data_IF_116823586495
#
_entry.id   IF_116823586495
#
_cell.length_a   1.000
_cell.length_b   1.000
_cell.length_c   1.000
_cell.angle_alpha   90.00
_cell.angle_beta   90.00
_cell.angle_gamma   90.00
#
_symmetry.space_group_name_H-M   'P 1'
#
loop_
_entity.id
_entity.type
_entity.pdbx_description
1 polymer ?
#
# COMPACT_ATOMS: atom_id res chain seq x y z
N UNK A 1 11.04 3.66 24.04
CA UNK A 1 9.77 3.94 23.44
C UNK A 1 8.67 2.70 23.53
N UNK A 2 7.18 2.79 23.59
CA UNK A 2 6.21 1.90 23.69
C UNK A 2 6.04 1.35 21.89
N UNK A 3 6.95 0.81 21.42
CA UNK A 3 5.76 0.05 19.93
C UNK A 3 4.24 0.19 20.00
N UNK A 4 3.66 1.63 19.26
CA UNK A 4 2.37 1.45 19.32
C UNK A 4 1.88 0.42 18.67
N UNK A 5 0.48 -0.57 19.43
CA UNK A 5 0.56 -1.42 18.62
C UNK A 5 -0.56 -1.78 17.85
N UNK A 6 0.19 -1.46 16.68
CA UNK A 6 -1.06 -1.71 15.13
C UNK A 6 -2.44 -2.42 16.01
N UNK A 7 -3.28 -1.31 15.67
CA UNK A 7 -4.83 -1.77 15.98
C UNK A 7 -5.06 -3.51 14.62
N UNK A 8 -5.80 -4.38 15.52
CA UNK A 8 -6.50 -5.07 14.66
C UNK A 8 -7.93 -4.86 13.39
N UNK A 9 -7.46 -5.19 12.49
CA UNK A 9 -8.60 -5.57 11.44
C UNK A 9 -9.88 -5.60 12.10
N UNK A 10 -10.03 -6.58 12.82
CA UNK A 10 -11.39 -6.59 13.42
C UNK A 10 -12.41 -7.73 12.42
N UNK A 11 -13.54 -8.45 13.60
CA UNK A 11 -13.94 -9.01 13.38
C UNK A 11 -15.10 -9.26 12.26
N UNK A 12 -15.26 -8.08 11.66
CA UNK A 12 -16.02 -7.58 10.77
C UNK A 12 -15.23 -7.66 9.69
N UNK A 13 -14.52 -6.75 9.54
CA UNK A 13 -13.57 -7.10 8.01
C UNK A 13 -12.96 -8.51 7.69
N UNK A 14 -12.45 -9.31 9.09
CA UNK A 14 -12.63 -10.42 8.58
C UNK A 14 -13.19 -11.57 8.28
N UNK A 15 -14.62 -11.63 8.49
CA UNK A 15 -16.01 -11.70 8.24
C UNK A 15 -15.79 -11.88 6.91
N UNK A 16 -16.10 -10.67 6.37
CA UNK A 16 -16.40 -10.41 5.21
C UNK A 16 -15.01 -10.43 3.66
N UNK A 17 -13.76 -10.90 4.66
CA UNK A 17 -13.03 -11.15 3.78
C UNK A 17 -13.09 -12.67 3.38
N UNK A 18 -13.24 -13.72 4.85
CA UNK A 18 -13.69 -14.70 4.77
C UNK A 18 -14.96 -15.12 3.78
N UNK A 19 -15.86 -14.49 3.68
CA UNK A 19 -17.28 -15.00 3.19
C UNK A 19 -17.08 -14.50 1.61
N UNK A 20 -16.00 -13.18 1.21
CA UNK A 20 -15.25 -13.24 -0.09
C UNK A 20 -14.30 -14.42 -0.60
N UNK A 21 -13.79 -14.76 0.03
CA UNK A 21 -12.72 -15.83 -0.27
C UNK A 21 -13.75 -17.08 -0.81
N UNK A 22 -14.61 -17.55 0.16
CA UNK A 22 -15.86 -18.58 0.05
C UNK A 22 -16.67 -18.24 -0.86
N UNK A 23 -16.79 -17.23 -1.53
CA UNK A 23 -17.51 -16.66 -2.70
C UNK A 23 -17.10 -17.38 -3.47
N UNK A 24 -15.51 -17.08 -3.99
CA UNK A 24 -14.75 -16.96 -4.91
C UNK A 24 -14.79 -19.02 -5.19
N UNK A 25 -14.46 -19.67 -4.05
CA UNK A 25 -14.07 -21.01 -3.81
C UNK A 25 -15.86 -21.98 -4.29
N UNK A 26 -16.42 -21.44 -4.15
CA UNK A 26 -17.96 -21.70 -4.01
C UNK A 26 -18.38 -21.57 -5.28
N UNK A 27 -18.10 -20.15 -5.90
CA UNK A 27 -17.87 -20.23 -7.55
C UNK A 27 -17.30 -21.21 -8.92
N UNK A 28 -15.80 -20.92 -8.31
CA UNK A 28 -15.31 -22.51 -8.93
C UNK A 28 -15.91 -23.65 -8.99
N UNK A 29 -16.31 -23.99 -7.39
CA UNK A 29 -16.87 -25.50 -7.35
C UNK A 29 -18.22 -25.92 -8.00
N UNK A 30 -18.71 -24.60 -8.00
CA UNK A 30 -20.09 -24.46 -8.88
C UNK A 30 -20.13 -24.56 -10.48
N UNK A 31 -18.92 -24.27 -10.78
CA UNK A 31 -18.74 -23.88 -12.15
C UNK A 31 -18.03 -25.39 -13.09
N UNK A 32 -17.56 -26.26 -11.80
CA UNK A 32 -16.99 -27.29 -12.13
C UNK A 32 -18.17 -28.56 -12.10
N UNK A 33 -19.03 -28.33 -10.73
CA UNK A 33 -19.96 -29.20 -10.47
C UNK A 33 -21.28 -28.76 -11.89
N UNK A 34 -21.93 -27.86 -12.22
CA UNK A 34 -22.30 -27.74 -13.63
C UNK A 34 -21.58 -28.22 -14.65
N UNK A 35 -20.66 -28.22 -15.03
CA UNK A 35 -20.47 -28.72 -15.73
C UNK A 35 -19.92 -30.64 -16.18
N UNK A 36 -19.98 -31.05 -14.96
CA UNK A 36 -20.13 -32.81 -14.32
C UNK A 36 -21.36 -33.39 -14.24
N UNK A 37 -22.30 -32.29 -13.45
CA UNK A 37 -23.62 -32.66 -13.04
C UNK A 37 -24.57 -31.37 -13.25
N UNK A 38 -25.12 -30.81 -14.33
CA UNK A 38 -26.07 -29.73 -14.95
C UNK A 38 -27.76 -30.01 -14.16
N UNK A 39 -27.61 -31.23 -13.87
CA UNK A 39 -29.43 -31.18 -13.35
C UNK A 39 -29.01 -30.87 -11.73
N UNK A 40 -28.06 -31.04 -11.02
CA UNK A 40 -27.74 -30.92 -9.45
C UNK A 40 -28.04 -29.53 -9.05
N UNK A 41 -28.95 -28.63 -9.64
CA UNK A 41 -29.25 -27.37 -9.59
C UNK A 41 -29.59 -27.03 -8.01
N UNK A 42 -29.42 -28.02 -6.81
CA UNK A 42 -29.65 -28.16 -5.29
C UNK A 42 -28.25 -27.68 -5.22
N UNK A 43 -27.06 -28.58 -5.65
CA UNK A 43 -25.99 -28.47 -5.30
C UNK A 43 -25.18 -27.59 -5.56
N UNK A 44 -25.58 -27.06 -6.84
CA UNK A 44 -24.85 -25.42 -7.19
C UNK A 44 -25.53 -24.30 -6.50
N UNK A 45 -26.79 -24.22 -5.66
CA UNK A 45 -27.32 -22.95 -4.72
C UNK A 45 -26.33 -23.25 -3.53
N UNK A 46 -26.52 -24.57 -3.11
CA UNK A 46 -25.27 -24.96 -1.81
C UNK A 46 -24.07 -24.46 -2.10
N UNK A 47 -23.31 -24.59 -2.94
CA UNK A 47 -21.99 -24.29 -3.35
C UNK A 47 -21.72 -22.78 -3.08
N UNK A 48 -22.60 -22.11 -3.66
CA UNK A 48 -22.91 -20.46 -3.98
C UNK A 48 -23.02 -19.77 -2.24
N UNK A 49 -23.96 -20.88 -1.68
CA UNK A 49 -24.56 -19.94 -0.48
C UNK A 49 -24.03 -20.42 0.82
N UNK A 50 -23.34 -21.36 1.07
CA UNK A 50 -23.01 -22.03 1.90
C UNK A 50 -21.57 -21.99 2.36
N UNK A 51 -20.73 -22.25 1.09
CA UNK A 51 -19.43 -22.22 0.68
C UNK A 51 -19.03 -20.40 1.30
N UNK A 52 -19.68 -19.58 1.15
CA UNK A 52 -18.99 -18.17 1.65
C UNK A 52 -19.52 -17.99 3.31
N UNK A 53 -20.70 -19.13 3.54
CA UNK A 53 -20.55 -18.62 5.07
C UNK A 53 -19.35 -19.55 5.90
N UNK A 54 -19.96 -20.59 5.20
CA UNK A 54 -18.34 -21.59 5.93
C UNK A 54 -17.05 -20.62 6.00
N UNK A 55 -16.68 -20.07 5.08
CA UNK A 55 -15.30 -19.74 4.99
C UNK A 55 -15.61 -18.37 5.79
N UNK A 56 -16.90 -17.70 6.10
CA UNK A 56 -16.81 -16.51 6.69
C UNK A 56 -16.40 -16.92 8.66
N UNK A 57 -17.13 -18.08 8.58
CA UNK A 57 -17.12 -18.45 9.82
C UNK A 57 -15.75 -19.00 10.57
N UNK A 58 -14.98 -19.79 9.68
CA UNK A 58 -14.01 -20.42 9.78
C UNK A 58 -12.60 -19.62 9.44
N UNK A 59 -12.45 -19.20 8.57
CA UNK A 59 -11.60 -18.24 8.42
C UNK A 59 -11.74 -16.62 8.90
N UNK A 60 -12.98 -16.11 8.67
CA UNK A 60 -13.11 -15.02 10.11
C UNK A 60 -12.08 -14.29 10.81
N UNK A 61 -12.50 -15.02 11.63
CA UNK A 61 -11.91 -14.91 13.10
C UNK A 61 -10.26 -15.09 12.93
N UNK A 62 -9.74 -15.86 12.37
CA UNK A 62 -8.64 -15.41 11.80
C UNK A 62 -7.81 -14.77 11.44
N UNK A 63 -8.67 -13.94 9.92
CA UNK A 63 -8.26 -13.18 8.87
C UNK A 63 -8.65 -11.75 9.97
N UNK A 64 -9.30 -11.74 10.77
CA UNK A 64 -9.60 -10.59 11.63
C UNK A 64 -8.47 -10.54 12.90
N UNK A 65 -7.83 -11.40 12.88
CA UNK A 65 -7.16 -11.12 14.11
C UNK A 65 -5.66 -10.62 13.47
N UNK A 66 -5.67 -9.95 12.01
CA UNK A 66 -4.57 -9.80 11.20
C UNK A 66 -4.31 -7.97 11.82
N UNK A 67 -3.06 -8.00 12.22
CA UNK A 67 -2.56 -6.54 12.10
C UNK A 67 -3.32 -5.86 10.74
N UNK A 68 -3.33 -4.51 11.18
CA UNK A 68 -3.80 -3.62 10.21
C UNK A 68 -2.55 -2.78 9.35
N UNK A 69 -2.40 -3.46 7.97
CA UNK A 69 -1.06 -2.65 7.27
C UNK A 69 -0.85 -0.92 7.45
N UNK A 70 -1.65 -0.07 7.92
CA UNK A 70 -1.09 1.29 7.82
C UNK A 70 -1.78 1.85 9.36
N UNK A 71 -1.33 2.69 9.93
CA UNK A 71 -1.95 3.41 11.11
C UNK A 71 -2.28 4.83 10.69
N UNK A 72 -2.47 5.68 9.82
CA UNK A 72 -2.74 6.77 9.62
C UNK A 72 -3.72 6.75 8.53
N UNK A 73 -5.18 7.08 8.37
CA UNK A 73 -5.83 7.37 7.00
C UNK A 73 -6.28 8.71 6.71
N UNK A 74 -5.66 9.58 7.51
CA UNK A 74 -5.99 11.13 7.43
C UNK A 74 -5.09 12.03 6.17
N UNK A 75 -5.16 12.62 4.94
CA UNK A 75 -4.66 13.14 4.13
C UNK A 75 -3.74 14.49 5.47
N UNK A 76 -2.31 14.11 5.50
CA UNK A 76 -0.95 15.01 5.96
C UNK A 76 -0.88 16.25 5.34
N UNK A 77 -1.54 16.50 4.09
CA UNK A 77 -1.19 17.64 3.94
C UNK A 77 -1.73 19.29 4.72
N UNK A 78 -2.03 18.82 5.05
CA UNK A 78 -2.47 20.56 6.20
C UNK A 78 -1.32 20.79 7.27
N UNK A 79 -1.31 19.51 8.01
CA UNK A 79 -0.05 19.68 8.75
C UNK A 79 1.51 19.68 8.30
N UNK A 80 1.92 19.45 6.77
CA UNK A 80 2.94 19.62 6.37
C UNK A 80 2.72 20.60 5.40
N UNK A 81 1.74 21.20 5.11
CA UNK A 81 1.72 22.62 4.88
C UNK A 81 2.06 23.66 5.70
N UNK A 82 1.48 23.39 7.10
CA UNK A 82 2.00 24.71 7.92
C UNK A 82 3.07 24.67 8.57
N UNK A 83 3.44 23.60 8.65
CA UNK A 83 4.84 23.27 8.96
C UNK A 83 6.45 23.32 7.88
N UNK A 84 6.01 23.53 6.66
CA UNK A 84 6.57 24.14 5.06
C UNK A 84 6.42 25.85 5.29
N UNK A 85 5.63 26.36 5.89
CA UNK A 85 5.38 27.60 6.01
C UNK A 85 6.38 28.59 5.95
N UNK A 86 6.99 28.46 6.73
CA UNK A 86 8.40 28.86 6.76
C UNK A 86 9.49 29.30 5.91
N UNK A 87 9.52 28.19 4.82
CA UNK A 87 10.44 28.37 3.74
C UNK A 87 9.72 28.49 2.42
N UNK A 88 8.25 29.64 2.73
CA UNK A 88 8.25 30.51 1.47
C UNK A 88 8.46 31.81 1.21
N UNK A 89 9.52 31.44 -0.04
CA UNK A 89 10.61 32.35 -1.01
C UNK A 89 9.98 33.52 -1.59
N UNK A 90 8.44 33.48 -1.95
CA UNK A 90 7.28 35.13 -2.50
C UNK A 90 7.20 34.30 -3.73
N UNK A 91 7.05 35.79 -4.44
CA UNK A 91 6.44 35.31 -5.84
C UNK A 91 7.45 34.93 -7.27
N UNK A 92 6.90 34.05 -7.75
CA UNK A 92 7.31 33.27 -8.49
C UNK A 92 8.83 32.21 -8.25
N UNK A 93 8.70 32.34 -7.53
CA UNK A 93 9.88 31.17 -6.14
C UNK A 93 8.94 29.93 -5.65
N UNK A 94 9.59 29.29 -4.62
CA UNK A 94 8.93 28.31 -4.11
C UNK A 94 8.21 28.69 -3.23
N UNK A 95 6.81 27.94 -3.38
CA UNK A 95 6.00 28.48 -2.11
C UNK A 95 5.08 27.09 -1.77
N UNK A 96 4.64 26.90 -0.95
CA UNK A 96 4.14 25.96 0.33
C UNK A 96 2.62 25.55 -0.81
N UNK A 97 1.82 26.32 -1.27
CA UNK A 97 0.21 25.84 -1.69
C UNK A 97 0.59 25.99 -3.30
N UNK A 98 1.73 26.25 -4.23
CA UNK A 98 1.82 25.68 -5.24
C UNK A 98 2.93 24.45 -5.62
N UNK A 99 3.56 24.18 -5.17
CA UNK A 99 4.45 23.24 -4.50
C UNK A 99 4.42 21.94 -4.05
N UNK A 100 3.37 22.28 -3.02
CA UNK A 100 2.60 21.31 -2.03
C UNK A 100 1.13 20.67 -2.78
N UNK A 101 1.54 19.18 -2.97
CA UNK A 101 0.40 19.16 -3.33
C UNK A 101 -0.21 17.18 -2.82
N UNK A 102 -0.99 16.97 -2.17
CA UNK A 102 -1.39 15.69 -2.16
C UNK A 102 -1.81 15.09 -3.57
N UNK A 103 -1.52 13.77 -3.45
CA UNK A 103 -1.63 12.52 -4.82
C UNK A 103 -2.73 11.41 -4.16
N UNK A 104 -3.26 12.13 -3.07
CA UNK A 104 -4.23 11.44 -1.95
C UNK A 104 -3.16 10.82 -0.82
N UNK A 105 -2.97 9.64 -0.92
CA UNK A 105 -2.58 8.99 0.07
C UNK A 105 -0.50 9.00 -0.13
N UNK A 106 0.03 10.09 -0.79
CA UNK A 106 1.54 10.18 -0.92
C UNK A 106 1.27 11.77 -1.21
N UNK A 107 1.97 12.40 -0.42
CA UNK A 107 2.38 13.99 -0.44
C UNK A 107 3.64 14.41 -1.35
N UNK A 108 2.98 15.46 -2.84
CA UNK A 108 4.35 15.50 -3.82
C UNK A 108 4.67 17.11 -3.00
N UNK A 109 5.95 17.03 -2.67
CA UNK A 109 6.74 18.44 -2.63
C UNK A 109 7.66 18.14 -4.08
N UNK A 110 7.17 19.65 -4.71
CA UNK A 110 7.90 19.97 -5.83
C UNK A 110 9.16 20.67 -5.45
N UNK A 111 10.53 20.45 -5.85
CA UNK A 111 11.61 21.12 -5.15
C UNK A 111 12.04 22.21 -6.34
N UNK A 112 11.50 22.00 -7.47
CA UNK A 112 11.99 23.64 -8.18
C UNK A 112 11.85 24.77 -8.02
N UNK A 113 12.71 25.79 -8.30
CA UNK A 113 12.77 27.14 -7.85
C UNK A 113 12.77 27.31 -6.12
N UNK A 114 13.04 26.14 -6.09
CA UNK A 114 13.74 26.61 -4.23
C UNK A 114 14.93 26.48 -4.31
N UNK A 115 15.09 28.54 -2.98
CA UNK A 115 16.65 28.37 -3.13
C UNK A 115 17.06 27.67 -1.62
N UNK A 116 16.33 26.53 -0.96
CA UNK A 116 16.44 25.79 -0.02
C UNK A 116 16.15 24.31 -0.29
N UNK A 117 16.11 23.68 -1.46
CA UNK A 117 15.86 22.60 -1.08
C UNK A 117 16.05 21.40 -0.18
N UNK A 118 17.61 21.08 -0.07
CA UNK A 118 17.97 20.35 0.90
C UNK A 118 17.30 20.28 2.28
N UNK A 119 17.00 21.85 2.94
CA UNK A 119 16.23 21.78 4.12
C UNK A 119 15.03 21.82 3.99
N UNK A 120 14.34 22.06 3.11
CA UNK A 120 12.65 21.49 2.99
C UNK A 120 12.51 19.74 3.11
N UNK A 121 13.65 19.12 2.53
CA UNK A 121 13.70 17.48 2.82
C UNK A 121 14.50 17.23 3.89
N UNK A 122 14.96 18.13 4.67
CA UNK A 122 15.34 17.48 6.23
C UNK A 122 14.31 17.97 6.82
N UNK A 123 13.47 18.79 6.56
CA UNK A 123 12.73 19.23 7.78
C UNK A 123 11.31 18.48 7.35
N UNK A 124 11.21 17.32 6.55
CA UNK A 124 10.36 16.62 5.61
C UNK A 124 10.21 15.23 6.15
N UNK A 125 11.89 14.63 6.24
CA UNK A 125 11.95 13.52 6.25
C UNK A 125 11.81 12.75 7.48
N UNK A 126 11.31 13.04 8.76
CA UNK A 126 10.97 12.48 9.89
C UNK A 126 9.29 12.47 9.20
N UNK A 127 8.57 12.99 8.79
CA UNK A 127 7.53 12.31 8.38
C UNK A 127 7.29 11.65 7.51
N UNK A 128 7.95 11.06 6.66
CA UNK A 128 8.12 9.61 6.07
C UNK A 128 8.01 8.72 6.77
N UNK A 129 8.05 8.62 8.17
CA UNK A 129 7.88 7.85 8.84
C UNK A 129 6.11 7.15 8.90
N UNK A 130 5.64 8.31 8.60
CA UNK A 130 3.94 8.34 8.66
C UNK A 130 3.79 8.15 7.58
N UNK A 131 3.85 9.01 6.46
CA UNK A 131 3.36 8.44 5.22
C UNK A 131 4.02 9.32 4.34
N UNK A 132 3.68 8.80 3.05
CA UNK A 132 4.90 8.45 1.77
C UNK A 132 4.78 10.07 1.50
N UNK A 133 6.18 10.54 1.08
CA UNK A 133 6.62 11.57 0.80
C UNK A 133 7.16 11.68 -0.94
N UNK A 134 7.21 12.51 -1.91
CA UNK A 134 7.19 12.21 -3.34
C UNK A 134 8.00 13.61 -3.38
N UNK A 135 9.42 13.58 -3.56
CA UNK A 135 9.87 14.65 -4.08
C UNK A 135 9.83 14.77 -5.39
N UNK A 136 9.66 15.93 -6.05
CA UNK A 136 9.92 16.34 -7.82
C UNK A 136 11.38 16.99 -8.16
N UNK A 137 11.79 16.64 -8.44
CA UNK A 137 13.68 17.28 -8.54
C UNK A 137 14.17 17.16 -10.15
N UNK A 138 13.02 16.53 -11.38
CA UNK A 138 13.53 16.50 -12.05
C UNK A 138 14.55 15.97 -12.96
N UNK A 139 14.82 15.68 -13.73
CA UNK A 139 15.57 14.83 -14.73
C UNK A 139 17.04 14.80 -14.59
N UNK A 140 17.52 16.36 -13.85
CA UNK A 140 19.09 16.23 -14.10
C UNK A 140 19.56 16.34 -14.58
N UNK A 141 18.92 16.72 -16.01
CA UNK A 141 19.69 16.88 -17.26
C UNK A 141 20.34 18.13 -17.47
N UNK A 142 21.68 18.27 -18.12
CA UNK A 142 22.42 19.10 -18.12
C UNK A 142 21.72 20.92 -18.79
N UNK A 143 20.70 20.56 -19.39
CA UNK A 143 20.27 21.60 -20.44
C UNK A 143 18.83 22.32 -19.07
N UNK A 144 18.76 21.47 -18.14
CA UNK A 144 17.81 22.21 -16.91
C UNK A 144 17.97 23.22 -16.11
N UNK A 145 17.25 23.82 -15.35
CA UNK A 145 17.55 25.23 -14.95
C UNK A 145 18.30 24.87 -13.57
N UNK A 146 18.38 23.79 -13.04
CA UNK A 146 18.51 23.24 -12.03
C UNK A 146 19.69 21.74 -12.11
N UNK A 147 20.58 21.48 -12.84
CA UNK A 147 20.94 19.92 -13.25
C UNK A 147 21.35 19.45 -11.86
N UNK A 148 21.53 20.26 -11.10
CA UNK A 148 22.44 19.42 -9.68
C UNK A 148 21.42 19.20 -8.89
N UNK A 149 19.98 19.66 -8.81
CA UNK A 149 19.18 19.29 -7.87
C UNK A 149 18.93 18.05 -7.66
N UNK A 150 18.80 17.08 -8.72
CA UNK A 150 18.49 15.36 -8.16
C UNK A 150 19.71 14.80 -7.25
N UNK A 151 21.31 15.36 -8.26
CA UNK A 151 21.91 14.91 -7.57
C UNK A 151 22.72 14.91 -6.09
N UNK A 152 21.98 16.10 -5.55
CA UNK A 152 22.17 16.31 -4.28
C UNK A 152 20.97 16.34 -3.33
N UNK A 153 19.57 15.94 -4.01
CA UNK A 153 18.68 15.40 -3.02
C UNK A 153 18.94 13.80 -2.76
N UNK A 154 19.32 13.18 -4.24
CA UNK A 154 19.24 11.74 -3.96
C UNK A 154 20.58 11.57 -3.05
N UNK A 155 21.79 12.13 -3.08
CA UNK A 155 22.86 11.53 -2.14
C UNK A 155 22.73 12.34 -0.09
N UNK A 156 21.61 13.07 -0.30
CA UNK A 156 20.65 13.44 0.84
C UNK A 156 19.98 12.46 1.61
N UNK A 157 18.97 12.23 0.98
CA UNK A 157 18.41 10.69 0.78
C UNK A 157 19.26 9.60 1.53
N UNK A 158 19.84 9.36 0.24
CA UNK A 158 20.44 7.95 0.79
C UNK A 158 21.43 7.94 1.58
N UNK A 159 22.06 8.50 2.05
CA UNK A 159 22.28 8.68 3.58
C UNK A 159 21.90 8.34 4.27
N UNK A 160 20.60 9.08 4.42
CA UNK A 160 19.47 8.92 6.09
C UNK A 160 18.82 7.71 5.39
N UNK A 161 17.91 7.09 4.59
CA UNK A 161 16.66 6.41 4.02
C UNK A 161 17.78 4.93 3.62
N UNK A 162 17.31 3.84 4.19
CA UNK A 162 17.33 2.59 3.78
C UNK A 162 17.11 2.07 2.38
N UNK A 163 17.71 1.33 1.26
CA UNK A 163 17.34 1.35 0.19
C UNK A 163 15.79 0.89 0.16
N UNK A 164 15.25 0.03 0.63
CA UNK A 164 13.86 -0.90 0.56
C UNK A 164 12.43 0.39 0.39
N UNK A 165 13.00 1.28 1.72
CA UNK A 165 11.82 2.94 1.55
C UNK A 165 12.40 3.59 0.82
N UNK A 166 12.94 3.63 -0.50
CA UNK A 166 13.19 4.55 -1.86
C UNK A 166 12.64 4.16 -2.89
N UNK A 167 12.13 4.54 -3.90
CA UNK A 167 11.56 4.19 -5.06
C UNK A 167 11.93 5.70 -5.68
N UNK A 168 12.51 5.38 -6.91
CA UNK A 168 12.87 6.51 -7.75
C UNK A 168 12.67 5.86 -8.85
N UNK A 169 12.19 7.46 -9.85
CA UNK A 169 11.93 7.68 -11.08
C UNK A 169 12.58 8.62 -11.77
N UNK A 170 12.38 8.64 -12.72
CA UNK A 170 13.26 9.51 -13.77
C UNK A 170 13.23 11.32 -13.11
N UNK A 171 11.96 11.99 -12.69
CA UNK A 171 11.92 12.55 -12.15
C UNK A 171 11.84 13.09 -10.89
N UNK A 172 11.93 12.03 -10.12
CA UNK A 172 11.29 12.33 -8.85
C UNK A 172 11.95 10.88 -7.65
N UNK A 173 11.73 11.38 -6.41
CA UNK A 173 12.66 10.33 -5.41
C UNK A 173 10.94 10.53 -4.30
N UNK A 174 10.96 8.98 -4.26
CA UNK A 174 9.61 8.79 -3.39
C UNK A 174 10.31 8.19 -1.98
N UNK A 175 10.08 8.37 -0.91
CA UNK A 175 10.35 7.83 0.32
C UNK A 175 9.00 6.93 1.23
N UNK A 176 9.27 6.18 1.59
CA UNK A 176 7.79 5.11 1.96
C UNK A 176 8.06 5.31 3.44
N UNK A 177 7.15 4.87 4.25
CA UNK A 177 7.16 4.85 5.54
C UNK A 177 7.48 3.12 5.87
N UNK A 178 8.33 3.19 7.00
CA UNK A 178 9.06 1.79 7.53
C UNK A 178 7.41 0.69 7.23
N UNK A 179 6.60 1.18 8.16
CA UNK A 179 5.25 0.37 8.14
C UNK A 179 4.74 -0.02 6.80
N UNK A 180 4.94 0.14 5.85
CA UNK A 180 4.42 0.11 4.38
C UNK A 180 5.38 -1.53 3.92
N UNK A 181 6.47 -0.85 4.24
CA UNK A 181 7.63 -1.93 3.84
C UNK A 181 7.67 -3.00 4.65
N UNK A 182 6.89 -3.34 6.06
CA UNK A 182 6.88 -4.49 6.95
C UNK A 182 5.36 -5.18 6.19
N UNK A 183 4.53 -3.74 5.55
CA UNK A 183 3.40 -4.66 5.17
C UNK A 183 3.77 -5.17 3.73
N UNK A 184 4.03 -4.85 3.29
CA UNK A 184 4.43 -5.58 1.86
C UNK A 184 5.57 -7.17 1.69
N UNK A 185 6.20 -6.84 2.91
CA UNK A 185 7.06 -7.97 2.68
C UNK A 185 5.60 -9.40 3.73
N UNK A 186 5.17 -9.32 4.89
CA UNK A 186 4.01 -9.47 5.24
C UNK A 186 2.61 -10.29 4.36
N UNK A 187 2.61 -9.28 3.36
CA UNK A 187 1.43 -9.63 2.48
C UNK A 187 2.40 -10.63 0.95
N UNK A 188 3.91 -10.32 1.06
CA UNK A 188 4.43 -11.36 0.13
C UNK A 188 5.15 -13.00 0.36
N UNK A 189 4.95 -12.68 2.23
CA UNK A 189 5.17 -13.65 3.08
C UNK A 189 3.69 -14.86 2.90
N UNK A 190 2.40 -13.88 2.58
CA UNK A 190 1.02 -15.05 2.86
C UNK A 190 1.21 -15.06 0.78
N UNK A 191 1.26 -14.48 0.40
CA UNK A 191 1.28 -15.04 -1.12
C UNK A 191 2.08 -16.27 -0.89
N UNK A 192 3.28 -16.40 -0.90
CA UNK A 192 3.93 -17.35 -0.78
C UNK A 192 3.20 -18.57 0.26
N UNK A 193 3.00 -18.76 0.73
CA UNK A 193 2.26 -19.65 1.91
C UNK A 193 1.22 -19.74 1.23
N UNK A 194 0.36 -19.23 0.50
CA UNK A 194 -1.11 -19.41 -0.30
C UNK A 194 -0.37 -20.50 -1.43
N UNK A 195 0.45 -20.30 -2.17
CA UNK A 195 0.86 -21.33 -2.98
C UNK A 195 1.22 -23.15 -2.23
N UNK A 196 1.31 -22.99 -1.29
CA UNK A 196 1.48 -24.32 -0.90
C UNK A 196 -0.39 -24.97 -0.32
N UNK A 197 -1.09 -23.83 -0.17
CA UNK A 197 -2.41 -24.21 -0.27
C UNK A 197 -3.18 -24.92 -1.78
N UNK A 198 -2.16 -24.71 -2.92
CA UNK A 198 -2.78 -25.24 -4.07
C UNK A 198 -2.95 -26.62 -4.54
N UNK A 199 -1.93 -27.49 -3.87
CA UNK A 199 -2.51 -28.91 -3.89
C UNK A 199 -3.68 -29.06 -3.37
N UNK A 200 -3.71 -29.04 -2.50
CA UNK A 200 -5.23 -29.04 -1.32
C UNK A 200 -6.30 -28.84 -2.30
N UNK A 201 -6.67 -27.68 -3.05
CA UNK A 201 -7.53 -26.95 -3.77
C UNK A 201 -7.82 -28.14 -4.80
N UNK A 202 -6.36 -28.13 -5.40
CA UNK A 202 -6.15 -29.40 -6.76
C UNK A 202 -7.28 -30.61 -6.47
N UNK A 203 -6.93 -31.36 -5.10
CA UNK A 203 -7.36 -32.52 -4.72
C UNK A 203 -8.54 -32.69 -4.05
N UNK A 204 -9.39 -31.09 -3.72
CA UNK A 204 -10.96 -30.91 -3.97
C UNK A 204 -11.47 -30.73 -5.64
N UNK A 205 -10.72 -29.72 -6.06
CA UNK A 205 -11.29 -30.19 -7.72
C UNK A 205 -11.46 -31.50 -7.93
N UNK A 206 -10.33 -32.81 -8.25
CA UNK A 206 -10.55 -33.83 -8.67
C UNK A 206 -11.43 -34.79 -8.10
N UNK A 207 -11.53 -34.22 -6.77
CA UNK A 207 -12.93 -35.08 -6.02
C UNK A 207 -14.05 -34.76 -6.37
N UNK A 208 -14.15 -33.67 -7.03
CA UNK A 208 -15.42 -33.01 -7.22
C UNK A 208 -15.96 -33.78 -8.75
N UNK A 209 -14.89 -33.77 -9.36
CA UNK A 209 -14.68 -34.53 -10.73
C UNK A 209 -14.64 -35.88 -11.10
N UNK A 210 -14.95 -36.84 -9.61
CA UNK A 210 -14.69 -38.35 -9.63
C UNK A 210 -16.32 -38.41 -8.84
#
# INVERSE_FOLDING_TARGET
MAEDVRPRIGIVTGLQAGAFIGLFLGFSLSVVSALTQPEALLRLVQLMCITPLACALLLGPFLGWRRAPLVDMNDPIEELREMLKPYNEGQGKWRVLSHVRSDGRTVRIDLHNSMQPLTIVAATLDLTERFPIRYIVGRGEQRSREPMLRGQVLAYIEERVTLNRRRRTSSSVEVLPSSIIEHMEATHRMHRRLFYLLPIILFFAWLEMR
#
